data_IF_877035957414
#
_entry.id   IF_877035957414
#
_cell.length_a   1.000
_cell.length_b   1.000
_cell.length_c   1.000
_cell.angle_alpha   90.00
_cell.angle_beta   90.00
_cell.angle_gamma   90.00
#
_symmetry.space_group_name_H-M   'P 1'
#
loop_
_entity.id
_entity.type
_entity.pdbx_description
1 polymer ?
#
# COMPACT_ATOMS: atom_id res chain seq x y z
N UNK A 1 10.46 14.98 5.96
CA UNK A 1 10.36 13.86 7.03
C UNK A 1 8.32 13.37 6.56
N UNK A 2 7.30 13.93 6.58
CA UNK A 2 6.07 13.59 6.75
C UNK A 2 5.92 12.74 4.65
N UNK A 3 6.43 13.58 4.04
CA UNK A 3 6.42 13.08 2.75
C UNK A 3 7.22 11.67 2.93
N UNK A 4 8.41 11.36 2.95
CA UNK A 4 9.72 10.07 3.43
C UNK A 4 8.65 9.10 4.24
N UNK A 5 8.12 9.41 5.41
CA UNK A 5 7.47 8.47 6.17
C UNK A 5 6.04 8.10 5.16
N UNK A 6 5.40 8.82 4.43
CA UNK A 6 4.39 8.04 3.41
C UNK A 6 5.00 7.24 2.51
N UNK A 7 5.94 8.04 1.98
CA UNK A 7 6.39 6.51 1.35
C UNK A 7 7.11 6.06 1.84
N UNK A 8 7.39 5.20 2.71
CA UNK A 8 8.19 4.21 3.02
C UNK A 8 6.96 3.57 3.31
N UNK A 9 5.35 3.93 4.07
CA UNK A 9 4.75 3.39 4.26
C UNK A 9 3.96 2.91 3.48
N UNK A 10 3.76 3.36 2.17
CA UNK A 10 3.50 2.92 0.78
C UNK A 10 4.52 1.82 -0.29
N UNK A 11 5.81 2.12 -0.06
CA UNK A 11 6.44 0.91 -0.32
C UNK A 11 6.46 -0.30 0.83
N UNK A 12 6.52 -0.51 1.86
CA UNK A 12 6.44 -1.52 2.51
C UNK A 12 4.73 -2.21 2.32
N UNK A 13 3.79 -1.67 2.00
CA UNK A 13 2.61 -2.24 1.49
C UNK A 13 2.55 -2.99 0.32
N UNK A 14 3.59 -2.01 -0.20
CA UNK A 14 3.82 -2.47 -1.65
C UNK A 14 4.36 -3.91 -1.67
N UNK A 15 5.44 -3.85 -1.34
CA UNK A 15 6.36 -5.07 -0.91
C UNK A 15 5.30 -6.12 0.14
N UNK A 16 4.71 -5.93 1.11
CA UNK A 16 4.14 -7.25 1.83
C UNK A 16 2.64 -7.62 0.66
N UNK A 17 2.16 -6.75 0.01
CA UNK A 17 1.48 -7.25 -1.77
C UNK A 17 1.92 -7.88 -2.39
N UNK A 18 3.36 -7.52 -3.22
CA UNK A 18 3.12 -8.33 -3.95
C UNK A 18 4.17 -9.73 -3.31
N UNK A 19 4.91 -9.64 -2.61
CA UNK A 19 5.43 -11.02 -1.72
C UNK A 19 4.39 -12.08 -1.56
N UNK A 20 3.06 -11.44 -0.99
CA UNK A 20 1.99 -12.18 -0.90
C UNK A 20 1.66 -12.78 -2.16
N UNK A 21 1.42 -11.86 -2.97
CA UNK A 21 1.14 -12.45 -4.89
C UNK A 21 1.91 -13.81 -5.06
N UNK A 22 2.85 -13.62 -5.05
CA UNK A 22 4.63 -14.49 -5.46
C UNK A 22 4.33 -15.21 -4.67
N UNK A 23 4.24 -15.57 -3.53
CA UNK A 23 4.92 -16.42 -2.58
C UNK A 23 3.87 -17.43 -1.68
N UNK A 24 3.26 -16.34 -0.84
CA UNK A 24 2.19 -16.79 -0.34
C UNK A 24 0.91 -17.63 -0.61
N UNK A 25 0.52 -17.29 -1.68
CA UNK A 25 -0.92 -17.01 -2.34
C UNK A 25 -0.34 -18.45 -2.81
N UNK A 26 0.54 -18.87 -3.61
CA UNK A 26 0.45 -20.36 -3.98
C UNK A 26 0.84 -21.15 -2.77
N UNK A 27 1.19 -20.92 -1.79
CA UNK A 27 1.26 -21.79 -0.67
C UNK A 27 -0.41 -21.94 0.43
N UNK A 28 -1.44 -20.94 -0.36
CA UNK A 28 -2.91 -20.91 0.85
C UNK A 28 -3.81 -22.00 -0.09
N UNK A 29 -4.26 -22.84 0.36
CA UNK A 29 -5.14 -23.53 -0.14
C UNK A 29 -6.50 -23.34 0.26
N UNK A 30 -6.57 -22.64 1.01
CA UNK A 30 -8.15 -21.98 1.42
C UNK A 30 -8.12 -21.03 -0.02
N UNK A 31 -9.27 -20.93 -0.93
CA UNK A 31 -9.25 -19.76 -1.85
C UNK A 31 -9.93 -18.81 -0.86
N UNK A 32 -11.09 -19.19 0.41
CA UNK A 32 -11.64 -17.72 0.59
C UNK A 32 -10.69 -16.93 1.47
N UNK A 33 -9.93 -17.40 2.09
CA UNK A 33 -8.60 -16.69 2.69
C UNK A 33 -7.61 -15.90 1.87
N UNK A 34 -7.10 -16.86 0.64
CA UNK A 34 -6.59 -16.32 -0.26
C UNK A 34 -7.56 -14.61 -0.43
N UNK A 35 -8.68 -14.72 -1.04
CA UNK A 35 -9.14 -13.37 -1.39
C UNK A 35 -9.04 -12.89 -0.51
N UNK A 36 -9.45 -12.79 0.68
CA UNK A 36 -9.18 -12.09 2.12
C UNK A 36 -8.16 -11.04 1.86
N UNK A 37 -7.25 -12.32 2.31
CA UNK A 37 -5.79 -11.67 2.06
C UNK A 37 -5.61 -10.64 0.92
N UNK A 38 -5.44 -11.23 -0.13
CA UNK A 38 -5.45 -9.90 -1.49
C UNK A 38 -6.42 -9.02 -1.36
N UNK A 39 -7.42 -9.17 -0.61
CA UNK A 39 -8.39 -8.03 -0.80
C UNK A 39 -7.94 -6.54 0.19
N UNK A 40 -7.20 -7.54 1.50
CA UNK A 40 -7.22 -6.51 2.41
C UNK A 40 -5.99 -5.81 2.12
N UNK A 41 -4.77 -6.42 1.82
CA UNK A 41 -3.78 -5.94 1.27
C UNK A 41 -3.72 -4.73 0.03
N UNK A 42 -4.30 -5.37 -0.62
CA UNK A 42 -4.56 -4.14 -1.92
C UNK A 42 -5.42 -3.31 -1.47
N UNK A 43 -6.39 -2.95 -0.69
CA UNK A 43 -7.11 -1.97 -0.19
C UNK A 43 -6.35 -1.11 1.05
N UNK A 44 -5.15 -1.83 1.49
CA UNK A 44 -4.46 -0.90 2.47
C UNK A 44 -3.27 -0.23 1.71
N UNK A 45 -2.68 -0.90 0.62
CA UNK A 45 -1.75 -0.14 -0.60
C UNK A 45 -2.46 1.12 -1.23
N UNK A 46 -3.95 1.22 -1.59
CA UNK A 46 -4.83 1.49 -1.82
C UNK A 46 -4.87 2.85 -1.42
N UNK A 47 -4.99 2.96 0.13
CA UNK A 47 -4.98 3.68 1.20
C UNK A 47 -4.17 4.38 1.60
N UNK A 48 -2.89 3.85 1.59
CA UNK A 48 -1.26 4.66 1.22
C UNK A 48 -0.97 4.98 0.57
N UNK A 49 -1.03 4.48 -0.94
CA UNK A 49 -1.26 5.63 -2.05
C UNK A 49 -1.79 7.04 -1.98
N UNK A 50 -2.91 6.61 -1.56
CA UNK A 50 -4.06 7.78 -1.73
C UNK A 50 -3.71 8.82 -0.65
N UNK A 51 -2.86 8.71 0.75
CA UNK A 51 -2.58 9.52 1.75
C UNK A 51 -1.13 10.01 0.82
N UNK A 52 -0.47 9.31 0.28
CA UNK A 52 0.91 9.89 -0.03
C UNK A 52 0.21 11.08 -1.13
N UNK A 53 -0.48 11.26 -2.03
CA UNK A 53 -0.55 11.95 -3.60
C UNK A 53 -1.38 12.87 -2.31
N UNK A 54 -2.17 12.88 -1.90
CA UNK A 54 -3.05 13.77 -0.93
C UNK A 54 -2.09 14.99 -0.37
N UNK A 55 -0.77 14.21 0.36
CA UNK A 55 0.02 15.15 1.15
C UNK A 55 0.74 15.79 -0.28
N UNK A 56 1.00 15.48 -1.16
CA UNK A 56 1.70 16.29 -2.50
C UNK A 56 1.21 16.83 -2.87
N UNK A 57 -0.02 16.67 -3.09
CA UNK A 57 -0.87 17.64 -3.95
C UNK A 57 -1.72 19.02 -2.99
N UNK A 58 -1.53 18.92 -1.62
CA UNK A 58 -1.83 20.10 -0.45
C UNK A 58 -0.37 20.98 -0.43
N UNK A 59 0.95 20.07 -0.48
CA UNK A 59 2.02 21.04 -0.55
C UNK A 59 2.06 21.66 -1.90
N UNK A 60 1.84 21.41 -2.89
CA UNK A 60 1.99 22.11 -4.29
C UNK A 60 0.58 23.26 -4.08
N UNK A 61 -0.47 22.99 -3.51
CA UNK A 61 -1.67 23.71 -3.53
C UNK A 61 -0.91 25.18 -2.65
N UNK A 62 -0.32 25.01 -1.34
CA UNK A 62 0.05 25.63 -0.23
C UNK A 62 1.42 25.92 -0.04
N UNK A 63 2.74 25.68 -1.38
CA UNK A 63 3.64 26.18 -1.55
C UNK A 63 4.63 25.46 -0.37
N UNK A 64 4.43 24.56 -0.39
CA UNK A 64 5.42 24.15 1.14
C UNK A 64 6.35 23.07 0.70
N UNK A 65 6.81 23.07 -0.83
CA UNK A 65 7.86 22.38 -1.18
C UNK A 65 9.23 23.28 -1.68
#
# INVERSE_FOLDING_TARGET
IIFEQNQADLELATEELSGYLERDSTQTTNLTEMKQKVQDKYRYCGTRRKVLLDHVAEGYECDYW
#
